data_IF_365355155068
#
_entry.id   IF_365355155068
#
_cell.length_a   1.000
_cell.length_b   1.000
_cell.length_c   1.000
_cell.angle_alpha   90.00
_cell.angle_beta   90.00
_cell.angle_gamma   90.00
#
_symmetry.space_group_name_H-M   'P 1'
#
loop_
_entity.id
_entity.type
_entity.pdbx_description
1 polymer ?
#
# COMPACT_ATOMS: atom_id res chain seq x y z
N UNK A 1 2.19 -26.67 -8.01
CA UNK A 1 3.34 -25.18 -7.24
C UNK A 1 2.67 -23.92 -7.20
N UNK A 2 2.41 -23.87 -9.05
CA UNK A 2 1.80 -22.58 -9.41
C UNK A 2 0.56 -21.56 -8.78
N UNK A 3 -0.14 -23.06 -8.45
CA UNK A 3 -1.44 -22.45 -8.30
C UNK A 3 -1.73 -22.22 -6.16
N UNK A 4 -0.90 -23.14 -5.69
CA UNK A 4 -0.59 -22.44 -4.56
C UNK A 4 -0.06 -21.70 -3.78
N UNK A 5 0.82 -20.97 -4.67
CA UNK A 5 1.43 -19.89 -4.55
C UNK A 5 0.69 -18.46 -4.90
N UNK A 6 -0.40 -18.55 -5.60
CA UNK A 6 -1.60 -17.33 -5.90
C UNK A 6 -2.20 -17.45 -5.24
N UNK A 7 -3.11 -18.45 -4.14
CA UNK A 7 -4.01 -18.54 -3.28
C UNK A 7 -3.05 -17.97 -1.86
N UNK A 8 -1.98 -18.22 -1.53
CA UNK A 8 -0.87 -17.54 -0.32
C UNK A 8 -0.72 -16.16 -0.80
N UNK A 9 -0.66 -15.67 -1.75
CA UNK A 9 -0.54 -14.16 -2.23
C UNK A 9 -2.23 -13.90 -2.13
N UNK A 10 -3.20 -14.38 -2.62
CA UNK A 10 -4.54 -14.15 -2.29
C UNK A 10 -4.53 -13.92 -0.71
N UNK A 11 -4.20 -14.53 0.11
CA UNK A 11 -4.46 -14.14 1.60
C UNK A 11 -3.71 -13.28 2.04
N UNK A 12 -2.51 -12.82 1.29
CA UNK A 12 -1.74 -11.52 1.81
C UNK A 12 -2.98 -10.24 1.15
N UNK A 13 -3.85 -10.81 0.04
CA UNK A 13 -4.37 -9.45 -0.11
C UNK A 13 -5.76 -9.47 0.91
N UNK A 14 -5.97 -10.37 1.72
CA UNK A 14 -7.21 -10.86 2.31
C UNK A 14 -6.73 -10.65 3.66
N UNK A 15 -5.78 -10.29 4.01
CA UNK A 15 -5.04 -9.70 5.63
C UNK A 15 -5.64 -8.23 5.91
N UNK A 16 -6.19 -8.23 7.20
CA UNK A 16 -6.78 -6.69 7.59
C UNK A 16 -5.16 -5.65 8.02
N UNK A 17 -4.29 -6.43 7.93
CA UNK A 17 -2.66 -5.18 7.84
C UNK A 17 -2.93 -4.65 6.54
N UNK A 18 -2.94 -5.19 5.49
CA UNK A 18 -3.10 -4.46 4.62
C UNK A 18 -3.65 -4.02 3.85
N UNK A 19 -4.74 -4.05 3.86
CA UNK A 19 -6.05 -2.90 3.80
C UNK A 19 -5.90 -1.78 4.67
N UNK A 20 -5.72 -2.03 6.52
CA UNK A 20 -5.15 -0.69 6.72
C UNK A 20 -4.16 -0.01 6.31
N UNK A 21 -2.86 -0.57 6.05
CA UNK A 21 -1.75 0.08 5.22
C UNK A 21 -2.14 0.98 4.07
N UNK A 22 -2.81 0.29 3.28
CA UNK A 22 -3.63 0.79 1.72
C UNK A 22 -4.43 2.37 2.12
N UNK A 23 -5.41 1.66 3.21
CA UNK A 23 -5.92 2.58 3.67
C UNK A 23 -5.53 4.20 4.07
N UNK A 24 -4.45 4.40 5.15
CA UNK A 24 -3.45 5.06 5.21
C UNK A 24 -3.15 5.34 4.19
N UNK A 25 -2.46 4.96 3.27
CA UNK A 25 -1.77 5.44 2.09
C UNK A 25 -2.74 6.13 1.28
N UNK A 26 -3.51 5.68 1.13
CA UNK A 26 -5.17 6.49 0.30
C UNK A 26 -5.66 7.77 1.03
N UNK A 27 -5.60 7.99 2.19
CA UNK A 27 -5.78 9.27 3.24
C UNK A 27 -4.39 10.08 3.12
N UNK A 28 -2.64 9.60 3.07
CA UNK A 28 -2.19 10.01 3.18
C UNK A 28 -1.82 10.96 1.48
N UNK A 29 -2.19 10.15 0.23
CA UNK A 29 -2.30 10.82 -1.20
C UNK A 29 -3.75 11.66 -1.00
N UNK A 30 -4.91 11.60 -0.55
CA UNK A 30 -5.80 12.32 -0.22
C UNK A 30 -5.24 13.98 0.09
N UNK A 31 -4.44 13.54 1.14
CA UNK A 31 -4.17 15.09 2.00
C UNK A 31 -2.83 15.63 0.97
N UNK A 32 -2.51 14.89 0.49
CA UNK A 32 -1.66 15.64 -0.36
C UNK A 32 -2.28 16.35 -1.48
N UNK A 33 -3.45 15.57 -2.31
CA UNK A 33 -4.50 16.72 -3.13
C UNK A 33 -5.34 17.44 -2.68
N UNK A 34 -5.85 17.09 -1.28
CA UNK A 34 -6.84 18.83 -0.70
C UNK A 34 -5.59 20.00 -0.15
N UNK A 35 -4.42 19.75 0.07
CA UNK A 35 -3.19 20.53 0.38
C UNK A 35 -2.94 21.05 -0.83
N UNK A 36 -2.26 20.55 -1.86
CA UNK A 36 -1.85 21.11 -2.84
C UNK A 36 -2.13 21.90 -4.14
N UNK A 37 -2.88 22.70 -4.37
CA UNK A 37 -3.75 23.25 -5.39
C UNK A 37 -3.02 23.24 -7.01
N UNK A 38 -1.86 22.71 -7.14
CA UNK A 38 -1.21 22.60 -8.54
C UNK A 38 -1.19 21.27 -8.65
N UNK A 39 -2.03 20.10 -9.23
CA UNK A 39 -2.36 19.20 -9.74
C UNK A 39 -0.97 18.38 -9.76
N UNK A 40 0.16 18.89 -10.78
CA UNK A 40 1.14 18.55 -11.44
C UNK A 40 2.11 18.11 -10.27
N UNK A 41 2.38 18.96 -9.10
CA UNK A 41 2.88 18.37 -7.91
C UNK A 41 2.37 18.03 -7.33
N UNK A 42 0.84 17.73 -6.99
CA UNK A 42 0.01 16.52 -6.51
C UNK A 42 0.40 15.35 -6.72
N UNK A 43 0.66 15.15 -7.84
CA UNK A 43 0.83 13.86 -8.23
C UNK A 43 2.30 13.58 -8.75
N UNK A 44 3.17 14.42 -8.46
CA UNK A 44 4.67 14.12 -8.48
C UNK A 44 5.22 14.11 -7.12
N UNK A 45 4.36 13.96 -5.55
CA UNK A 45 4.24 13.85 -4.43
C UNK A 45 3.83 12.60 -4.55
N UNK A 46 2.26 12.48 -4.75
CA UNK A 46 1.42 11.24 -4.23
C UNK A 46 1.76 10.19 -5.13
N UNK A 47 2.68 9.89 -6.20
CA UNK A 47 2.96 8.75 -7.14
C UNK A 47 3.79 8.21 -6.17
N UNK A 48 4.93 8.66 -5.99
CA UNK A 48 5.98 8.26 -5.08
C UNK A 48 5.51 7.57 -3.67
N UNK A 49 4.71 8.25 -3.27
CA UNK A 49 3.86 7.94 -1.88
C UNK A 49 3.21 6.97 -1.85
N UNK A 50 2.10 6.92 -2.65
CA UNK A 50 1.43 5.92 -3.45
C UNK A 50 2.12 4.15 -3.70
N UNK A 51 3.50 4.56 -4.21
CA UNK A 51 4.18 3.34 -4.46
C UNK A 51 4.45 2.72 -3.34
N UNK A 52 5.95 3.76 -2.37
CA UNK A 52 6.34 3.67 -1.09
C UNK A 52 5.37 2.84 -0.07
N UNK A 53 4.21 3.76 -0.30
CA UNK A 53 3.21 3.26 0.84
C UNK A 53 2.07 1.85 0.74
N UNK A 54 2.26 1.30 -0.49
CA UNK A 54 1.91 0.21 -1.33
C UNK A 54 3.17 -1.25 -0.95
N UNK A 55 4.38 -0.45 -0.85
CA UNK A 55 5.40 -1.74 -1.03
C UNK A 55 5.55 -1.73 0.80
N UNK A 56 5.38 -0.90 1.09
CA UNK A 56 5.39 -1.14 3.02
C UNK A 56 4.30 -2.01 3.34
N UNK A 57 3.25 -1.90 3.00
CA UNK A 57 2.20 -2.87 3.52
C UNK A 57 2.47 -3.68 2.80
N UNK A 58 2.93 -4.03 1.82
CA UNK A 58 3.28 -5.47 1.30
C UNK A 58 4.34 -5.91 2.09
N UNK A 59 5.42 -5.24 2.59
CA UNK A 59 6.29 -5.46 3.63
C UNK A 59 6.18 -5.63 5.06
N UNK A 60 5.04 -4.81 5.11
CA UNK A 60 4.83 -5.34 6.81
C UNK A 60 4.08 -6.52 7.17
N UNK A 61 3.22 -6.76 6.04
CA UNK A 61 2.23 -8.26 5.67
C UNK A 61 3.30 -9.38 5.71
N UNK A 62 4.06 -9.46 4.89
CA UNK A 62 5.37 -10.32 4.69
C UNK A 62 6.10 -10.33 5.86
N UNK A 63 6.17 -9.04 7.01
CA UNK A 63 6.99 -9.13 8.43
C UNK A 63 6.15 -9.93 8.70
N UNK A 64 5.02 -9.56 9.21
CA UNK A 64 4.05 -10.43 10.02
C UNK A 64 3.84 -11.79 9.97
N UNK A 65 3.62 -12.46 8.46
CA UNK A 65 3.34 -13.93 8.75
C UNK A 65 4.67 -14.31 8.49
N UNK A 66 5.86 -14.16 8.34
CA UNK A 66 6.99 -14.66 8.69
C UNK A 66 7.96 -14.79 9.75
N UNK A 67 7.76 -13.86 10.48
CA UNK A 67 8.30 -13.38 11.91
C UNK A 67 9.50 -13.09 12.19
N UNK A 68 10.29 -12.46 10.91
CA UNK A 68 11.17 -12.46 10.98
C UNK A 68 11.53 -10.57 11.01
#
# INVERSE_FOLDING_TARGET
MALMDIFEIGDVFLSWRFYVGIAVTAALCWLVFTNISNETVAWFIATPLGIAGLGLSFWWQVRADFGK
#
